data_IF_609627105710
#
_entry.id   IF_609627105710
#
_cell.length_a   1.000
_cell.length_b   1.000
_cell.length_c   1.000
_cell.angle_alpha   90.00
_cell.angle_beta   90.00
_cell.angle_gamma   90.00
#
_symmetry.space_group_name_H-M   'P 1'
#
loop_
_entity.id
_entity.type
_entity.pdbx_description
1 polymer ?
#
# COMPACT_ATOMS: atom_id res chain seq x y z
N UNK A 1 -4.75 -16.23 25.32
CA UNK A 1 -4.33 -16.74 23.90
C UNK A 1 -5.83 -16.74 23.45
N UNK A 2 -6.87 -16.18 22.61
CA UNK A 2 -7.73 -16.09 22.38
C UNK A 2 -8.48 -16.98 21.17
N UNK A 3 -9.13 -17.24 21.18
CA UNK A 3 -10.17 -17.50 19.48
C UNK A 3 -10.88 -16.58 19.87
N UNK A 4 -10.15 -15.52 18.39
CA UNK A 4 -11.39 -14.60 17.88
C UNK A 4 -12.32 -15.14 16.87
N UNK A 5 -13.62 -14.30 16.65
CA UNK A 5 -14.70 -14.26 16.40
C UNK A 5 -14.96 -12.88 15.39
N UNK A 6 -14.96 -12.76 13.98
CA UNK A 6 -14.94 -12.17 12.71
C UNK A 6 -15.92 -12.54 11.67
N UNK A 7 -16.93 -11.35 11.76
CA UNK A 7 -17.65 -11.77 10.64
C UNK A 7 -18.43 -13.20 10.61
N UNK A 8 -18.24 -14.68 11.38
CA UNK A 8 -18.84 -15.32 11.82
C UNK A 8 -17.73 -16.33 11.91
N UNK A 9 -16.78 -15.52 11.29
CA UNK A 9 -15.47 -16.38 11.10
C UNK A 9 -15.09 -16.71 12.56
N UNK A 10 -14.45 -18.12 12.92
CA UNK A 10 -14.05 -18.53 13.73
C UNK A 10 -12.53 -18.49 13.50
N UNK A 11 -11.89 -17.73 14.00
CA UNK A 11 -10.30 -17.63 13.76
C UNK A 11 -9.59 -18.14 15.26
N UNK A 12 -8.87 -19.64 15.28
CA UNK A 12 -8.01 -20.23 16.44
C UNK A 12 -7.62 -19.19 17.04
N UNK A 13 -7.01 -19.38 18.21
CA UNK A 13 -5.35 -18.98 18.51
C UNK A 13 -4.70 -19.78 17.69
N UNK A 14 -3.06 -18.79 17.53
CA UNK A 14 -1.92 -19.06 17.19
C UNK A 14 -2.39 -19.69 15.74
N UNK A 15 -3.31 -19.56 15.14
CA UNK A 15 -3.74 -19.79 13.53
C UNK A 15 -3.16 -18.35 12.64
N UNK A 16 -1.95 -18.76 11.81
CA UNK A 16 -1.45 -17.99 10.97
C UNK A 16 -2.62 -17.33 9.83
N UNK A 17 -2.02 -15.71 9.63
CA UNK A 17 -3.11 -15.30 8.77
C UNK A 17 -2.56 -14.18 8.09
N UNK A 18 -2.59 -14.64 6.37
CA UNK A 18 -1.78 -13.72 5.33
C UNK A 18 -2.96 -12.79 5.20
N UNK A 19 -2.25 -11.89 4.56
CA UNK A 19 -2.97 -10.87 3.98
C UNK A 19 -2.28 -10.78 2.77
N UNK A 20 -3.18 -10.61 1.66
CA UNK A 20 -2.85 -11.13 -0.18
C UNK A 20 -2.45 -9.88 -0.27
N UNK A 21 -1.23 -9.17 -0.41
CA UNK A 21 -0.91 -7.54 -0.74
C UNK A 21 -0.96 -7.88 -2.46
N UNK A 22 -1.03 -8.58 -2.51
CA UNK A 22 -0.64 -8.37 -4.63
C UNK A 22 -1.68 -8.55 -5.56
N UNK A 23 -2.79 -9.53 -4.82
CA UNK A 23 -3.96 -9.66 -4.83
C UNK A 23 -5.04 -8.62 -4.54
N UNK A 24 -4.61 -7.39 -3.64
CA UNK A 24 -5.13 -6.63 -3.45
C UNK A 24 -4.76 -5.11 -4.05
N UNK A 25 -3.59 -5.24 -4.60
CA UNK A 25 -2.81 -4.01 -5.41
C UNK A 25 -3.61 -4.41 -6.88
N UNK A 26 -3.72 -5.57 -7.39
CA UNK A 26 -4.15 -5.84 -8.39
C UNK A 26 -5.48 -6.39 -8.72
N UNK A 27 -6.52 -5.95 -7.62
CA UNK A 27 -8.32 -6.19 -7.44
C UNK A 27 -8.91 -5.35 -8.57
N UNK A 28 -9.68 -5.37 -9.68
CA UNK A 28 -10.27 -4.44 -10.60
C UNK A 28 -11.36 -3.66 -9.80
N UNK A 29 -11.44 -4.71 -8.67
CA UNK A 29 -12.95 -3.72 -7.81
C UNK A 29 -12.15 -2.93 -7.72
N UNK A 30 -10.91 -2.46 -6.56
CA UNK A 30 -10.34 -1.83 -6.09
C UNK A 30 -9.90 -0.80 -6.75
N UNK A 31 -9.32 -1.07 -7.89
CA UNK A 31 -8.03 -0.26 -8.74
C UNK A 31 -8.98 -0.40 -10.49
N UNK A 32 -8.95 0.77 -10.87
CA UNK A 32 -9.44 0.93 -12.29
C UNK A 32 -8.26 0.53 -13.15
N UNK A 33 -8.35 -0.50 -13.94
CA UNK A 33 -7.41 -1.21 -15.35
C UNK A 33 -5.66 -0.97 -14.25
N UNK A 34 -5.69 -2.12 -13.08
CA UNK A 34 -4.67 -2.61 -12.50
C UNK A 34 -3.20 -2.78 -12.99
N UNK A 35 -3.26 -3.44 -14.01
CA UNK A 35 -1.89 -3.89 -14.67
C UNK A 35 -1.39 -2.88 -15.13
N UNK A 36 -1.90 -1.32 -15.67
CA UNK A 36 -1.09 -0.69 -16.17
C UNK A 36 -0.54 0.93 -14.99
N UNK A 37 1.06 0.91 -15.09
CA UNK A 37 1.08 1.49 -14.29
C UNK A 37 1.07 3.48 -15.15
N UNK A 38 0.20 3.55 -13.77
CA UNK A 38 -0.57 4.96 -14.19
C UNK A 38 -0.37 5.86 -12.67
N UNK A 39 0.46 6.51 -12.64
CA UNK A 39 1.29 7.33 -11.24
C UNK A 39 0.12 8.08 -10.94
N UNK A 40 -0.75 8.69 -11.77
CA UNK A 40 -2.05 10.04 -11.44
C UNK A 40 -3.14 9.40 -10.46
N UNK A 41 -3.21 8.15 -10.77
CA UNK A 41 -3.97 7.53 -9.94
C UNK A 41 -4.07 7.56 -8.50
N UNK A 42 -3.10 7.97 -7.53
CA UNK A 42 -2.74 8.93 -6.74
C UNK A 42 -2.67 9.93 -6.39
N UNK A 43 -3.00 10.95 -6.93
CA UNK A 43 -3.24 12.36 -7.26
C UNK A 43 -4.45 12.58 -6.56
N UNK A 44 -4.59 13.48 -5.74
CA UNK A 44 -5.81 13.74 -4.82
C UNK A 44 -6.19 15.05 -5.69
N UNK A 45 -6.12 15.37 -7.05
CA UNK A 45 -6.67 16.82 -7.37
C UNK A 45 -7.56 16.09 -8.74
N UNK A 46 -7.56 14.80 -8.51
CA UNK A 46 -8.69 14.08 -9.30
C UNK A 46 -10.07 13.33 -8.97
N UNK A 47 -10.15 13.70 -7.25
CA UNK A 47 -11.73 14.00 -6.58
C UNK A 47 -11.89 12.25 -6.19
N UNK A 48 -10.23 11.07 -6.99
CA UNK A 48 -10.68 10.11 -6.54
C UNK A 48 -10.67 9.78 -5.12
N UNK A 49 -11.14 9.20 -3.84
CA UNK A 49 -10.79 8.65 -3.23
C UNK A 49 -10.54 7.44 -3.04
N UNK A 50 -9.82 6.32 -3.18
CA UNK A 50 -9.43 4.98 -3.13
C UNK A 50 -9.48 4.79 -2.14
N UNK A 51 -9.74 3.46 -1.53
CA UNK A 51 -9.92 3.29 0.00
C UNK A 51 -8.10 3.38 0.69
N UNK A 52 -8.65 4.17 1.49
CA UNK A 52 -6.87 4.17 2.08
C UNK A 52 -6.36 2.51 2.38
N UNK A 53 -7.24 1.97 2.67
CA UNK A 53 -6.56 0.33 3.22
C UNK A 53 -6.46 -0.81 1.70
N UNK A 54 -7.08 0.00 0.42
CA UNK A 54 -6.73 -0.91 -0.58
C UNK A 54 -5.14 -0.92 -1.13
N UNK A 55 -4.52 0.27 -0.20
CA UNK A 55 -3.26 0.14 -0.87
C UNK A 55 -2.36 -0.08 0.21
N UNK A 56 -1.97 -1.19 0.43
CA UNK A 56 -1.21 -2.18 1.39
C UNK A 56 0.46 -2.02 1.61
N UNK A 57 1.55 -1.95 0.32
CA UNK A 57 2.30 -1.58 0.21
C UNK A 57 3.51 -1.73 2.07
N UNK A 58 2.87 -0.83 2.73
CA UNK A 58 3.74 -0.88 4.08
C UNK A 58 3.17 -1.67 5.03
N UNK A 59 1.58 -2.53 4.68
CA UNK A 59 0.72 -2.56 5.71
C UNK A 59 0.37 -1.86 6.21
N UNK A 60 -0.73 -2.64 8.09
CA UNK A 60 -1.47 -1.08 8.41
C UNK A 60 -1.45 -1.74 9.73
N UNK A 61 -1.84 -0.78 10.69
CA UNK A 61 -2.20 -1.43 12.14
C UNK A 61 -0.91 -1.20 12.75
N UNK A 62 -1.09 -2.06 14.29
CA UNK A 62 -0.12 -2.47 14.98
C UNK A 62 0.99 -3.21 14.39
N UNK A 63 1.33 -3.58 13.23
CA UNK A 63 2.39 -4.50 12.91
C UNK A 63 2.38 -4.09 11.56
N UNK A 64 2.53 -2.63 10.71
CA UNK A 64 2.99 -1.97 9.93
C UNK A 64 4.42 -1.94 9.66
N UNK A 65 5.45 -1.61 8.50
CA UNK A 65 6.23 -1.50 8.41
C UNK A 65 6.73 -0.31 9.11
N UNK A 66 7.98 -0.82 10.34
CA UNK A 66 8.50 0.54 11.22
C UNK A 66 9.23 1.01 9.79
N UNK A 67 9.57 1.06 8.69
CA UNK A 67 10.28 1.33 8.23
C UNK A 67 9.67 2.38 7.36
N UNK A 68 8.55 2.81 7.09
CA UNK A 68 7.50 3.40 6.26
C UNK A 68 8.05 4.27 5.89
N UNK A 69 8.01 5.44 6.70
CA UNK A 69 8.58 7.12 7.00
C UNK A 69 9.89 7.18 6.33
N UNK A 70 11.00 6.19 6.69
CA UNK A 70 12.88 6.41 6.47
C UNK A 70 12.43 6.17 4.77
N UNK A 71 11.90 5.19 4.53
CA UNK A 71 11.82 5.09 3.43
C UNK A 71 11.04 5.60 1.67
N UNK A 72 10.14 6.67 2.55
CA UNK A 72 9.49 7.32 2.01
C UNK A 72 10.22 8.35 1.60
N UNK A 73 10.96 9.04 2.57
CA UNK A 73 12.18 10.17 2.69
C UNK A 73 12.92 9.66 1.97
N UNK A 74 13.27 8.54 1.64
CA UNK A 74 14.65 8.39 0.94
C UNK A 74 14.17 8.02 -0.82
N UNK A 75 13.03 7.46 -0.93
CA UNK A 75 13.19 7.27 -2.10
C UNK A 75 12.24 8.80 -2.86
N UNK A 76 11.79 10.01 -2.36
CA UNK A 76 11.66 11.09 -2.34
C UNK A 76 13.25 12.14 -2.71
N UNK A 77 14.35 11.68 -2.02
CA UNK A 77 15.40 12.44 -2.11
C UNK A 77 16.03 12.05 -3.40
N UNK A 78 15.66 10.60 -3.64
CA UNK A 78 16.67 9.95 -4.39
C UNK A 78 16.08 10.39 -5.69
N UNK A 79 14.72 10.75 -6.14
CA UNK A 79 13.68 11.27 -7.32
C UNK A 79 14.52 12.24 -7.51
N UNK A 80 14.51 13.36 -6.48
CA UNK A 80 14.74 14.77 -6.38
C UNK A 80 16.02 15.29 -7.25
N UNK A 81 17.06 14.24 -6.29
CA UNK A 81 18.58 14.02 -7.10
C UNK A 81 18.87 13.95 -8.23
N UNK A 82 17.87 12.20 -8.70
CA UNK A 82 17.96 12.00 -10.10
C UNK A 82 17.34 12.98 -11.38
N UNK A 83 16.56 13.53 -10.76
CA UNK A 83 16.07 14.70 -11.18
C UNK A 83 16.80 16.03 -11.64
N UNK A 84 17.28 16.56 -10.55
CA UNK A 84 18.15 17.44 -11.20
C UNK A 84 19.40 17.31 -11.60
N UNK A 85 19.94 15.70 -11.68
CA UNK A 85 21.22 15.70 -12.33
C UNK A 85 20.93 15.91 -14.20
N UNK A 86 19.81 15.11 -14.00
CA UNK A 86 19.07 15.07 -15.84
C UNK A 86 18.68 16.54 -16.42
N UNK A 87 18.71 17.22 -15.60
CA UNK A 87 18.40 18.41 -16.01
C UNK A 87 20.07 19.50 -15.88
N UNK A 88 20.96 18.97 -15.84
CA UNK A 88 22.49 19.34 -15.77
C UNK A 88 22.96 18.86 -16.48
N UNK A 89 22.44 18.02 -16.81
CA UNK A 89 23.00 17.17 -18.41
C UNK A 89 22.57 17.71 -19.14
#
# INVERSE_FOLDING_TARGET
EEERLYNGLKIPAKMSVLIPVYQMHHDPKLWDDPETFRPERFNNANGRNFNPMAFQAFGHGPRNCVGMRFVQQQLKLTFAKKSKKKKKK
#
